data_IF_330544108351
#
_entry.id   IF_330544108351
#
_cell.length_a   1.000
_cell.length_b   1.000
_cell.length_c   1.000
_cell.angle_alpha   90.00
_cell.angle_beta   90.00
_cell.angle_gamma   90.00
#
_symmetry.space_group_name_H-M   'P 1'
#
loop_
_entity.id
_entity.type
_entity.pdbx_description
1 polymer ?
#
# COMPACT_ATOMS: atom_id res chain seq x y z
N UNK A 1 13.92 6.76 -26.46
CA UNK A 1 12.82 6.03 -25.45
C UNK A 1 11.62 6.02 -26.76
N UNK A 2 10.86 6.72 -26.82
CA UNK A 2 9.41 6.32 -27.60
C UNK A 2 9.96 5.08 -29.02
N UNK A 3 10.07 5.59 -29.28
CA UNK A 3 11.07 4.91 -30.55
C UNK A 3 11.65 3.51 -30.77
N UNK A 4 12.05 3.21 -29.18
CA UNK A 4 12.63 2.41 -28.10
C UNK A 4 11.10 1.29 -27.60
N UNK A 5 10.54 2.18 -27.51
CA UNK A 5 9.39 1.39 -26.56
C UNK A 5 8.69 0.84 -27.97
N UNK A 6 8.24 1.54 -28.81
CA UNK A 6 7.28 1.12 -30.21
C UNK A 6 8.00 0.03 -30.63
N UNK A 7 9.23 0.06 -30.97
CA UNK A 7 10.39 -1.13 -31.56
C UNK A 7 9.62 -2.63 -30.70
N UNK A 8 10.03 -2.12 -29.55
CA UNK A 8 9.75 -3.72 -28.69
C UNK A 8 8.21 -4.05 -28.10
N UNK A 9 7.42 -3.10 -27.79
CA UNK A 9 6.15 -3.23 -28.14
C UNK A 9 5.63 -4.15 -29.38
N UNK A 10 6.44 -4.07 -31.04
CA UNK A 10 6.14 -4.93 -32.17
C UNK A 10 7.13 -5.77 -32.24
N UNK A 11 7.71 -5.77 -31.81
CA UNK A 11 8.53 -6.83 -31.83
C UNK A 11 7.92 -8.39 -32.68
N UNK A 12 8.82 -9.11 -33.39
CA UNK A 12 8.60 -9.84 -34.08
C UNK A 12 8.29 -11.87 -32.93
N UNK A 13 9.28 -11.33 -31.99
CA UNK A 13 9.03 -12.41 -30.77
C UNK A 13 8.17 -12.09 -29.92
N UNK A 14 7.31 -12.97 -30.31
CA UNK A 14 5.76 -12.71 -29.12
C UNK A 14 6.53 -12.38 -27.48
N UNK A 15 7.26 -13.35 -26.97
CA UNK A 15 7.66 -12.95 -25.77
C UNK A 15 8.32 -12.08 -25.26
N UNK A 16 9.21 -11.45 -25.88
CA UNK A 16 9.45 -10.11 -26.02
C UNK A 16 8.40 -8.70 -25.66
N UNK A 17 7.39 -9.53 -27.02
CA UNK A 17 6.80 -8.10 -26.66
C UNK A 17 5.35 -8.31 -25.14
N UNK A 18 4.84 -9.60 -24.61
CA UNK A 18 4.83 -9.65 -23.95
C UNK A 18 5.38 -9.54 -22.81
N UNK A 19 6.79 -9.61 -22.74
CA UNK A 19 7.97 -8.84 -21.25
C UNK A 19 7.56 -7.39 -21.50
N UNK A 20 7.17 -6.73 -22.76
CA UNK A 20 7.14 -5.48 -22.56
C UNK A 20 5.38 -4.40 -22.30
N UNK A 21 4.79 -5.15 -22.59
CA UNK A 21 3.53 -5.00 -22.21
C UNK A 21 3.54 -5.05 -20.29
N UNK A 22 4.12 -6.41 -19.91
CA UNK A 22 4.36 -6.55 -18.83
C UNK A 22 4.67 -5.65 -18.06
N UNK A 23 6.24 -4.98 -18.62
CA UNK A 23 6.88 -3.71 -17.34
C UNK A 23 6.18 -2.72 -17.91
N UNK A 24 5.40 -2.27 -19.21
CA UNK A 24 4.69 -0.88 -19.00
C UNK A 24 3.75 -1.01 -18.16
N UNK A 25 2.85 -2.32 -17.98
CA UNK A 25 1.65 -2.14 -17.15
C UNK A 25 2.15 -1.48 -15.89
N UNK A 26 3.51 -3.02 -15.20
CA UNK A 26 3.41 -2.65 -13.90
C UNK A 26 4.14 -1.01 -13.36
N UNK A 27 5.07 -0.43 -14.41
CA UNK A 27 5.58 0.95 -14.42
C UNK A 27 4.53 1.84 -14.33
N UNK A 28 3.29 1.93 -15.12
CA UNK A 28 1.89 2.31 -15.23
C UNK A 28 1.49 2.38 -13.68
N UNK A 29 1.28 0.90 -13.54
CA UNK A 29 0.25 0.70 -12.08
C UNK A 29 1.22 1.59 -10.63
N UNK A 30 2.46 1.50 -11.03
CA UNK A 30 3.08 2.37 -9.70
C UNK A 30 2.62 3.72 -9.68
N UNK A 31 3.03 4.42 -11.02
CA UNK A 31 2.83 5.80 -11.31
C UNK A 31 1.17 6.28 -10.71
N UNK A 32 0.42 5.40 -11.23
CA UNK A 32 -1.33 5.68 -11.27
C UNK A 32 -1.54 5.67 -9.11
N UNK A 33 -0.94 4.47 -8.71
CA UNK A 33 -1.03 4.06 -7.71
C UNK A 33 -0.30 5.47 -6.73
N UNK A 34 0.91 6.27 -6.84
CA UNK A 34 1.53 7.13 -6.06
C UNK A 34 0.39 8.23 -6.23
N UNK A 35 -0.05 8.61 -7.82
CA UNK A 35 -1.33 9.66 -7.91
C UNK A 35 -2.37 10.14 -7.42
N UNK A 36 -2.78 8.75 -7.56
CA UNK A 36 -4.11 8.36 -6.46
C UNK A 36 -4.14 8.22 -5.42
N UNK A 37 -3.10 8.06 -4.49
CA UNK A 37 -2.55 7.75 -3.23
C UNK A 37 -2.26 9.44 -2.63
N UNK A 38 -1.75 10.42 -3.79
CA UNK A 38 -1.57 11.74 -3.11
C UNK A 38 -3.05 12.46 -3.28
N UNK A 39 -3.83 11.90 -4.19
CA UNK A 39 -5.41 12.80 -4.32
C UNK A 39 -5.85 12.29 -2.93
N UNK A 40 -5.89 11.15 -2.87
CA UNK A 40 -6.50 10.67 -1.53
C UNK A 40 -6.45 10.95 -0.24
N UNK A 41 -4.94 11.20 0.14
CA UNK A 41 -4.38 12.28 0.87
C UNK A 41 -4.85 13.64 0.77
N UNK A 42 -4.60 14.46 0.63
CA UNK A 42 -4.90 15.54 -0.58
C UNK A 42 -6.87 15.89 -0.25
N UNK A 43 -7.45 14.83 -0.46
CA UNK A 43 -8.78 14.83 -0.83
C UNK A 43 -9.50 15.03 0.84
N UNK A 44 -8.88 13.99 1.61
CA UNK A 44 -8.97 13.53 3.01
C UNK A 44 -8.40 14.52 3.72
N UNK A 45 -7.54 15.91 4.01
CA UNK A 45 -7.63 16.63 4.57
C UNK A 45 -8.36 17.61 3.69
N UNK A 46 -8.63 17.94 2.85
CA UNK A 46 -9.85 18.67 2.75
C UNK A 46 -10.90 18.51 3.28
N UNK A 47 -11.60 17.15 3.15
CA UNK A 47 -13.07 16.70 3.98
C UNK A 47 -13.02 17.06 5.03
N UNK A 48 -12.05 16.51 5.55
CA UNK A 48 -11.41 16.62 7.30
C UNK A 48 -11.44 17.71 7.54
N UNK A 49 -12.75 18.72 7.67
CA UNK A 49 -12.75 20.08 7.89
C UNK A 49 -11.33 20.69 8.75
N UNK A 50 -10.66 21.29 8.84
CA UNK A 50 -9.57 22.24 9.50
C UNK A 50 -10.26 22.14 10.78
N UNK A 51 -11.05 22.10 11.35
CA UNK A 51 -11.33 21.88 12.86
C UNK A 51 -10.93 20.64 13.23
N UNK A 52 -11.41 19.80 12.60
CA UNK A 52 -11.30 18.06 13.49
C UNK A 52 -9.92 18.00 12.71
N UNK A 53 -9.07 18.26 11.49
CA UNK A 53 -7.80 18.24 11.51
C UNK A 53 -7.15 18.70 12.65
N UNK A 54 -7.23 19.85 12.80
CA UNK A 54 -6.70 21.12 14.31
C UNK A 54 -6.82 20.41 15.50
N UNK A 55 -8.05 19.46 15.71
CA UNK A 55 -8.04 19.01 16.58
C UNK A 55 -7.34 17.76 17.27
N UNK A 56 -7.09 16.82 15.98
CA UNK A 56 -6.21 15.56 15.82
C UNK A 56 -4.94 16.19 15.96
N UNK A 57 -4.49 17.27 15.17
CA UNK A 57 -3.11 17.83 15.23
C UNK A 57 -2.66 18.77 16.63
N UNK A 58 -3.87 19.41 17.30
CA UNK A 58 -3.59 19.51 18.34
C UNK A 58 -2.88 19.10 19.62
N UNK A 59 -3.39 17.45 19.64
CA UNK A 59 -2.90 16.50 20.59
C UNK A 59 -1.44 16.66 20.16
N UNK A 60 -0.29 16.66 20.80
CA UNK A 60 1.22 16.65 20.30
C UNK A 60 1.15 16.15 19.21
N UNK A 61 1.34 16.61 18.33
CA UNK A 61 1.31 17.05 16.82
C UNK A 61 1.84 15.85 15.91
N UNK A 62 2.87 15.03 16.63
CA UNK A 62 3.50 13.71 16.21
C UNK A 62 2.07 12.74 16.36
N UNK A 63 1.08 12.15 17.46
CA UNK A 63 -0.23 11.60 17.72
C UNK A 63 -0.67 11.54 16.68
N UNK A 64 -0.99 13.34 16.33
CA UNK A 64 -2.33 13.47 15.36
C UNK A 64 -2.04 12.96 13.71
N UNK A 65 -0.35 13.43 13.32
CA UNK A 65 0.20 13.05 12.15
C UNK A 65 0.05 11.44 11.83
N UNK A 66 0.19 10.60 12.92
CA UNK A 66 0.03 8.80 13.15
C UNK A 66 -1.41 8.76 13.36
N UNK A 67 -2.56 9.33 14.19
CA UNK A 67 -3.40 8.85 13.80
C UNK A 67 -4.20 9.14 12.45
N UNK A 68 -3.76 10.16 12.18
CA UNK A 68 -4.44 10.40 10.41
C UNK A 68 -3.91 9.53 9.26
N UNK A 69 -2.56 8.75 9.36
CA UNK A 69 -1.72 7.64 8.64
C UNK A 69 -2.90 7.07 8.73
N UNK A 70 -2.26 6.47 10.64
CA UNK A 70 -3.04 4.93 10.40
C UNK A 70 -4.54 4.85 9.69
N UNK A 71 -5.15 5.84 10.12
CA UNK A 71 -7.16 5.98 10.02
C UNK A 71 -6.79 6.15 7.82
N UNK A 72 -6.23 6.73 7.26
CA UNK A 72 -5.61 6.64 6.00
C UNK A 72 -5.54 5.31 5.51
N UNK A 73 -4.66 4.74 6.22
CA UNK A 73 -4.04 3.42 5.81
C UNK A 73 -5.47 2.40 6.14
N UNK A 74 -5.98 2.53 7.10
CA UNK A 74 -7.19 1.64 7.20
C UNK A 74 -8.22 1.73 6.61
N UNK A 75 -8.72 3.05 6.13
CA UNK A 75 -9.76 3.23 5.01
C UNK A 75 -9.00 2.61 4.06
N UNK A 76 -8.25 3.33 3.57
CA UNK A 76 -7.73 2.39 1.91
C UNK A 76 -7.70 1.09 1.91
N UNK A 77 -7.15 0.53 3.12
CA UNK A 77 -7.12 -0.85 2.98
C UNK A 77 -8.45 -1.68 3.34
N UNK A 78 -9.20 -1.08 3.89
CA UNK A 78 -10.57 -1.46 3.69
C UNK A 78 -11.51 -1.40 2.32
N UNK A 79 -11.12 -0.32 1.69
CA UNK A 79 -11.49 0.03 -0.02
C UNK A 79 -11.21 -0.75 -0.63
N UNK A 80 -9.85 -0.91 -0.44
CA UNK A 80 -9.24 -2.06 -1.26
C UNK A 80 -10.36 -3.51 -1.10
N UNK A 81 -10.13 -4.04 0.06
CA UNK A 81 -10.31 -5.18 0.09
C UNK A 81 -12.53 -5.47 -0.57
N UNK A 82 -13.15 -4.06 -0.81
CA UNK A 82 -14.55 -4.01 -1.17
C UNK A 82 -13.88 -4.23 -2.75
N UNK A 83 -13.38 -3.54 -3.31
CA UNK A 83 -13.19 -3.16 -4.62
C UNK A 83 -12.56 -4.81 -5.16
N UNK A 84 -11.50 -5.49 -4.39
CA UNK A 84 -11.24 -6.97 -5.20
C UNK A 84 -12.47 -7.92 -5.10
N UNK A 85 -13.35 -7.93 -4.08
CA UNK A 85 -14.68 -8.07 -4.13
C UNK A 85 -15.34 -7.63 -4.87
N UNK A 86 -15.84 -6.75 -5.26
CA UNK A 86 -16.40 -6.40 -6.45
C UNK A 86 -15.79 -6.89 -7.96
N UNK A 87 -14.22 -6.83 -8.10
CA UNK A 87 -13.79 -7.26 -9.01
C UNK A 87 -13.58 -8.77 -9.53
N UNK A 88 -14.03 -9.37 -8.44
CA UNK A 88 -13.43 -11.13 -8.05
C UNK A 88 -14.10 -11.58 -9.11
N UNK A 89 -15.58 -11.62 -9.90
CA UNK A 89 -15.26 -12.47 -11.01
C UNK A 89 -15.04 -12.19 -12.40
N UNK A 90 -14.62 -10.75 -12.45
CA UNK A 90 -13.58 -10.60 -13.83
C UNK A 90 -11.91 -10.76 -13.92
N UNK A 91 -10.85 -11.67 -14.02
CA UNK A 91 -9.92 -11.78 -13.44
C UNK A 91 -8.84 -10.64 -14.38
N UNK A 92 -9.28 -10.28 -15.26
CA UNK A 92 -7.92 -8.85 -15.82
C UNK A 92 -8.27 -7.70 -14.84
N UNK A 93 -9.94 -7.37 -14.28
CA UNK A 93 -9.99 -6.65 -14.11
C UNK A 93 -9.49 -6.74 -12.31
N UNK A 94 -9.86 -7.95 -11.94
CA UNK A 94 -9.13 -7.98 -10.15
C UNK A 94 -7.85 -7.98 -10.06
N UNK A 95 -7.18 -8.29 -11.46
CA UNK A 95 -5.33 -8.41 -11.83
C UNK A 95 -4.78 -6.79 -11.28
N UNK A 96 -5.71 -6.36 -12.09
CA UNK A 96 -5.42 -5.01 -12.98
C UNK A 96 -5.61 -3.88 -10.82
N UNK A 97 -6.76 -4.11 -10.67
CA UNK A 97 -7.29 -3.18 -9.79
C UNK A 97 -6.48 -4.32 -8.05
N UNK A 98 -5.92 -5.11 -8.12
CA UNK A 98 -4.48 -5.82 -6.81
C UNK A 98 -3.76 -4.60 -7.35
N UNK A 99 -2.78 -4.95 -8.07
CA UNK A 99 -1.44 -4.27 -8.44
C UNK A 99 -1.64 -3.04 -7.85
N UNK A 100 -2.90 -1.95 -8.25
CA UNK A 100 -2.94 -0.82 -8.09
C UNK A 100 -3.21 -0.42 -6.78
N UNK A 101 -4.02 -0.84 -6.09
CA UNK A 101 -4.56 -1.04 -4.52
C UNK A 101 -3.56 -1.40 -3.24
N UNK A 102 -2.76 -2.49 -4.15
CA UNK A 102 -1.66 -3.12 -3.35
C UNK A 102 -0.37 -2.10 -3.39
N UNK A 103 0.26 -1.10 -4.23
CA UNK A 103 0.43 -0.30 -4.39
C UNK A 103 0.27 1.20 -3.64
N UNK A 104 -0.87 1.69 -3.70
CA UNK A 104 -2.05 2.67 -2.68
C UNK A 104 -1.83 2.18 -1.25
N UNK A 105 -2.13 1.08 -0.77
CA UNK A 105 -1.92 0.22 0.60
C UNK A 105 -0.70 0.48 0.82
N UNK A 106 0.10 0.29 0.22
CA UNK A 106 1.42 0.30 0.15
C UNK A 106 1.90 1.84 0.78
N UNK A 107 1.88 2.47 -0.46
CA UNK A 107 2.06 4.57 0.46
C UNK A 107 1.62 4.46 1.30
N UNK A 108 0.28 4.16 1.73
CA UNK A 108 -0.64 4.93 2.96
C UNK A 108 0.02 3.98 3.88
N UNK A 109 0.64 2.89 4.01
CA UNK A 109 1.47 2.44 5.01
C UNK A 109 2.91 2.88 5.55
N UNK A 110 3.59 3.40 4.28
CA UNK A 110 4.73 3.99 4.55
C UNK A 110 4.35 5.69 5.01
N UNK A 111 3.71 6.12 4.62
CA UNK A 111 2.75 7.74 5.37
C UNK A 111 2.97 7.42 6.64
N UNK A 112 2.19 6.44 7.23
CA UNK A 112 1.84 6.30 8.64
C UNK A 112 2.93 5.32 9.06
N UNK A 113 3.97 4.93 9.28
CA UNK A 113 4.63 4.08 9.80
C UNK A 113 6.10 4.85 9.67
N UNK A 114 6.29 5.76 8.42
CA UNK A 114 7.22 6.62 8.30
C UNK A 114 7.19 7.79 9.24
N UNK A 115 5.81 8.78 9.22
CA UNK A 115 5.24 9.69 10.24
C UNK A 115 5.87 9.67 11.65
N UNK A 116 5.47 7.95 12.13
CA UNK A 116 5.73 7.65 13.79
C UNK A 116 7.75 7.50 13.44
N UNK A 117 7.94 7.07 12.59
CA UNK A 117 9.76 6.66 12.48
C UNK A 117 10.25 7.95 12.65
N UNK A 118 9.49 9.41 11.75
CA UNK A 118 9.92 10.71 12.04
C UNK A 118 9.82 10.81 13.27
N UNK A 119 9.27 10.74 14.31
CA UNK A 119 8.93 11.48 15.36
C UNK A 119 9.71 11.08 16.90
N UNK A 120 10.02 11.79 17.33
CA UNK A 120 10.40 11.32 18.61
C UNK A 120 9.23 10.90 19.85
N UNK A 121 9.99 9.85 20.27
CA UNK A 121 11.60 9.66 20.92
C UNK A 121 12.17 8.65 19.37
N UNK A 122 11.41 8.19 18.33
CA UNK A 122 12.00 7.16 17.32
C UNK A 122 13.00 7.87 16.61
N UNK A 123 12.88 9.40 16.22
CA UNK A 123 13.99 10.04 14.99
C UNK A 123 15.39 10.30 15.78
N UNK A 124 15.28 10.12 17.49
CA UNK A 124 16.94 10.39 18.52
C UNK A 124 17.77 9.48 17.79
N UNK A 125 17.61 7.87 17.52
CA UNK A 125 18.59 7.13 17.77
C UNK A 125 18.28 6.29 16.36
N UNK A 126 18.75 5.84 15.34
CA UNK A 126 19.02 4.77 14.32
C UNK A 126 18.10 3.58 14.90
N UNK A 127 18.47 3.45 16.23
CA UNK A 127 18.29 1.79 17.35
C UNK A 127 16.77 2.11 17.45
N UNK A 128 15.92 3.25 17.34
CA UNK A 128 14.47 3.78 17.96
C UNK A 128 13.71 3.51 16.50
N UNK A 129 14.41 4.29 15.45
CA UNK A 129 13.71 4.11 14.33
C UNK A 129 13.64 2.65 14.05
N UNK A 130 14.66 1.79 14.20
CA UNK A 130 14.95 0.02 13.66
C UNK A 130 13.39 -0.46 14.54
N UNK A 131 12.88 0.33 15.51
CA UNK A 131 11.79 -0.44 16.13
C UNK A 131 10.83 -0.48 15.57
N UNK A 132 10.13 0.53 14.64
CA UNK A 132 9.38 0.84 13.46
C UNK A 132 9.14 -0.72 12.67
N UNK A 133 10.26 -1.13 12.70
CA UNK A 133 10.12 -2.08 11.57
C UNK A 133 9.27 -3.60 11.98
N UNK A 134 9.70 -3.70 12.85
CA UNK A 134 8.91 -5.07 14.13
C UNK A 134 7.92 -4.49 14.77
N UNK A 135 7.08 -3.15 14.82
CA UNK A 135 6.30 -3.11 14.55
C UNK A 135 5.17 -2.95 13.93
N UNK A 136 5.35 -2.69 12.58
CA UNK A 136 4.91 -2.51 11.75
C UNK A 136 4.52 -3.88 10.87
N UNK A 137 5.45 -4.66 11.39
CA UNK A 137 5.64 -6.52 10.71
C UNK A 137 4.18 -6.76 11.46
N UNK A 138 4.35 -6.51 12.88
CA UNK A 138 3.13 -7.01 13.68
C UNK A 138 2.08 -6.53 13.83
N UNK A 139 2.29 -4.94 13.12
CA UNK A 139 0.06 -4.40 12.82
C UNK A 139 -0.26 -5.14 11.44
N UNK A 140 0.95 -5.29 10.49
CA UNK A 140 0.65 -5.67 9.32
C UNK A 140 0.27 -7.15 9.63
N UNK A 141 0.75 -8.22 10.15
CA UNK A 141 0.54 -9.56 10.27
C UNK A 141 -1.04 -9.70 11.03
N UNK A 142 -1.42 -8.74 11.94
CA UNK A 142 -2.62 -8.27 12.38
C UNK A 142 -3.58 -8.44 11.62
N UNK A 143 -3.49 -7.13 10.55
CA UNK A 143 -4.40 -6.87 9.62
C UNK A 143 -4.29 -7.76 8.52
N UNK A 144 -3.49 -8.62 8.38
CA UNK A 144 -3.74 -9.69 7.49
C UNK A 144 -4.44 -10.68 7.59
N UNK A 145 -4.36 -11.48 9.49
CA UNK A 145 -5.34 -12.51 10.03
C UNK A 145 -6.81 -12.05 10.10
N UNK A 146 -6.88 -10.97 10.09
CA UNK A 146 -8.19 -9.94 10.54
C UNK A 146 -8.99 -10.05 9.04
N UNK A 147 -7.94 -9.74 7.88
CA UNK A 147 -8.83 -9.96 6.70
C UNK A 147 -8.51 -11.32 5.87
N UNK A 148 -8.35 -12.46 6.35
CA UNK A 148 -8.14 -13.39 5.80
C UNK A 148 -9.11 -14.24 6.45
N UNK A 149 -9.25 -13.48 7.77
CA UNK A 149 -11.07 -14.15 8.86
C UNK A 149 -11.99 -13.36 8.09
N UNK A 150 -11.76 -11.84 7.83
CA UNK A 150 -13.13 -11.32 7.27
C UNK A 150 -13.22 -12.33 5.79
N UNK A 151 -12.53 -12.22 5.05
CA UNK A 151 -12.41 -13.00 3.54
C UNK A 151 -13.21 -14.34 3.92
N UNK A 152 -12.73 -15.20 4.67
CA UNK A 152 -13.42 -16.51 4.55
C UNK A 152 -14.83 -16.54 5.46
N UNK A 153 -15.05 -15.90 6.30
CA UNK A 153 -16.51 -15.31 6.59
C UNK A 153 -17.31 -15.02 5.79
N UNK A 154 -16.97 -14.12 4.60
CA UNK A 154 -17.46 -13.73 3.46
C UNK A 154 -17.98 -14.77 2.22
N UNK A 155 -17.08 -15.93 2.19
CA UNK A 155 -16.92 -16.82 1.40
C UNK A 155 -17.90 -17.94 1.69
N UNK A 156 -17.65 -18.39 3.06
CA UNK A 156 -18.72 -18.99 4.06
C UNK A 156 -20.45 -18.74 3.63
N UNK A 157 -20.69 -17.54 3.20
CA UNK A 157 -21.61 -16.93 3.46
C UNK A 157 -23.15 -17.08 2.42
N UNK A 158 -22.36 -18.12 0.99
CA UNK A 158 -23.03 -18.57 -0.23
C UNK A 158 -22.96 -19.98 0.11
N UNK A 159 -22.08 -20.67 0.79
CA UNK A 159 -22.00 -21.68 0.79
C UNK A 159 -21.53 -23.00 -0.05
N UNK A 160 -21.18 -22.02 -1.01
CA UNK A 160 -20.22 -22.72 -2.45
C UNK A 160 -18.91 -22.34 -2.56
N UNK A 161 -18.06 -23.10 -2.26
CA UNK A 161 -16.50 -22.86 -2.69
C UNK A 161 -16.27 -22.93 -4.17
N UNK A 162 -16.38 -21.98 -5.11
CA UNK A 162 -16.15 -21.42 -6.60
C UNK A 162 -14.49 -21.43 -6.98
N UNK A 163 -14.26 -21.81 -7.82
CA UNK A 163 -12.75 -21.51 -8.66
C UNK A 163 -12.80 -19.99 -8.23
N UNK A 164 -13.93 -18.86 -8.64
CA UNK A 164 -13.30 -17.17 -8.62
C UNK A 164 -13.11 -17.32 -6.94
N UNK A 165 -13.56 -17.68 -5.80
CA UNK A 165 -13.12 -17.16 -4.53
C UNK A 165 -11.91 -17.80 -4.32
N UNK A 166 -11.48 -19.03 -5.04
CA UNK A 166 -10.09 -19.20 -5.03
C UNK A 166 -9.20 -18.32 -5.15
N UNK A 167 -9.46 -18.16 -6.66
CA UNK A 167 -8.41 -16.74 -7.22
C UNK A 167 -9.04 -15.60 -6.95
N UNK A 168 -9.65 -15.23 -6.09
CA UNK A 168 -9.79 -13.47 -5.50
C UNK A 168 -8.86 -13.49 -3.94
N UNK A 169 -9.41 -15.11 -3.27
CA UNK A 169 -8.35 -15.21 -1.86
C UNK A 169 -6.69 -15.03 -2.32
N UNK A 170 -6.13 -15.36 -3.06
CA UNK A 170 -4.85 -15.80 -3.64
C UNK A 170 -4.74 -14.28 -3.86
N UNK A 171 -5.52 -13.46 -5.11
CA UNK A 171 -5.15 -11.72 -5.33
C UNK A 171 -5.15 -11.27 -4.31
N UNK A 172 -5.88 -11.37 -3.30
CA UNK A 172 -5.75 -10.35 -1.71
C UNK A 172 -4.79 -10.23 -1.14
N UNK A 173 -4.20 -12.25 -0.52
CA UNK A 173 -2.95 -12.47 -0.48
C UNK A 173 -1.78 -11.76 -1.58
N UNK A 174 -2.03 -11.91 -2.39
CA UNK A 174 -0.74 -10.63 -3.31
C UNK A 174 -0.99 -9.58 -3.12
N UNK A 175 -1.69 -8.89 -2.92
CA UNK A 175 -1.97 -7.74 -2.48
C UNK A 175 -1.44 -6.98 -1.38
N UNK A 176 -1.50 -7.87 -0.14
CA UNK A 176 -1.01 -7.79 1.40
C UNK A 176 0.27 -8.09 1.24
N UNK A 177 1.08 -8.69 0.35
CA UNK A 177 2.28 -9.10 -0.09
C UNK A 177 2.79 -7.49 -0.38
N UNK A 178 2.17 -7.36 -1.32
CA UNK A 178 3.18 -6.27 -2.13
C UNK A 178 3.06 -4.84 -1.43
N UNK A 179 1.81 -4.92 -0.99
CA UNK A 179 1.52 -3.44 0.56
C UNK A 179 2.66 -3.75 1.73
N UNK A 180 2.96 -5.14 1.82
CA UNK A 180 3.94 -5.53 3.30
C UNK A 180 5.69 -4.74 2.14
N UNK A 181 6.08 -5.61 1.13
CA UNK A 181 6.92 -5.78 0.73
C UNK A 181 7.63 -4.21 0.30
N UNK A 182 6.64 -3.40 -0.11
CA UNK A 182 6.49 -1.93 -0.54
C UNK A 182 7.17 -1.13 0.64
N UNK A 183 6.17 -1.19 1.94
CA UNK A 183 6.76 -0.59 3.10
C UNK A 183 7.79 -0.94 4.11
N UNK A 184 8.00 -2.12 4.12
CA UNK A 184 9.02 -2.66 4.58
C UNK A 184 10.04 -2.35 4.38
N UNK A 185 10.58 -2.40 2.67
CA UNK A 185 11.52 -2.17 1.90
C UNK A 185 11.82 -0.43 1.99
N UNK A 186 10.92 0.21 2.15
CA UNK A 186 11.05 1.69 2.55
C UNK A 186 11.36 2.45 4.19
N UNK A 187 11.04 1.42 4.92
CA UNK A 187 11.43 1.63 6.07
C UNK A 187 12.58 1.71 6.77
N UNK A 188 13.26 0.11 6.04
CA UNK A 188 14.40 -0.51 6.04
C UNK A 188 15.82 0.89 5.79
N UNK A 189 14.99 1.12 4.19
CA UNK A 189 15.90 2.31 3.89
C UNK A 189 16.22 3.55 4.50
N UNK A 190 14.99 4.03 4.73
CA UNK A 190 14.86 5.46 5.58
C UNK A 190 15.86 4.97 7.17
N UNK A 191 15.77 4.03 7.87
CA UNK A 191 16.76 3.82 8.91
C UNK A 191 18.23 3.32 8.34
N UNK A 192 18.23 3.15 7.79
CA UNK A 192 19.80 2.92 6.76
C UNK A 192 20.26 4.47 6.22
N UNK A 193 19.68 5.04 5.37
CA UNK A 193 19.81 5.75 5.44
C UNK A 193 20.33 6.61 6.63
N UNK A 194 19.54 7.00 7.82
CA UNK A 194 19.54 7.41 9.20
C UNK A 194 20.84 6.99 9.81
N UNK A 195 21.50 5.83 9.64
CA UNK A 195 22.41 5.87 9.86
C UNK A 195 23.87 6.49 8.95
N UNK A 196 24.10 6.38 7.73
CA UNK A 196 24.60 7.14 6.61
C UNK A 196 24.86 8.55 7.05
N UNK A 197 23.92 9.12 7.23
CA UNK A 197 23.65 10.42 7.46
C UNK A 197 23.71 11.23 8.63
N UNK A 198 23.37 10.40 9.22
CA UNK A 198 22.87 10.97 10.91
C UNK A 198 21.85 12.26 10.84
N UNK A 199 20.91 12.35 10.04
CA UNK A 199 19.86 12.99 9.85
C UNK A 199 18.74 12.21 9.45
N UNK A 200 17.64 11.96 10.04
CA UNK A 200 16.30 12.09 8.56
C UNK A 200 16.17 12.22 7.65
N UNK A 201 16.28 11.44 6.54
CA UNK A 201 15.37 11.97 5.09
C UNK A 201 13.86 13.15 5.33
N UNK A 202 14.81 14.19 4.67
CA UNK A 202 14.01 15.54 4.39
C UNK A 202 13.02 15.34 2.86
#
# INVERSE_FOLDING_TARGET
FIMALYYLVNWFDEDIRLYTWKMISATLSIFLAVLSFSAFEKAIHYYLDERFTQILVNVDGCIGHLLVGLLLFLLLGGLAQVILHITRTDLPSLVAHGSIWGHICGFAAIHAFFALESSSPFNESWMNMAMIIPIFLIVSFILVVAGKKLRSRVAEMDGVDDDTEERWYHHCEECENDTICLALSFLMCAVIRYMISGSMPS
#
